data_IF_979431485243
#
_entry.id   IF_979431485243
#
_cell.length_a   1.000
_cell.length_b   1.000
_cell.length_c   1.000
_cell.angle_alpha   90.00
_cell.angle_beta   90.00
_cell.angle_gamma   90.00
#
_symmetry.space_group_name_H-M   'P 1'
#
loop_
_entity.id
_entity.type
_entity.pdbx_description
1 polymer ?
#
# COMPACT_ATOMS: atom_id res chain seq x y z
N UNK A 1 -62.44 -28.83 -0.82
CA UNK A 1 -61.78 -28.04 -0.31
C UNK A 1 -60.93 -28.57 0.79
N UNK A 2 -59.40 -29.00 0.57
CA UNK A 2 -58.76 -29.20 1.57
C UNK A 2 -57.71 -28.16 2.07
N UNK A 3 -57.32 -28.07 2.79
CA UNK A 3 -56.12 -27.01 3.40
C UNK A 3 -55.20 -27.86 3.42
N UNK A 4 -53.83 -27.49 3.48
CA UNK A 4 -52.38 -28.27 2.99
C UNK A 4 -52.03 -27.69 4.37
N UNK A 5 -51.83 -28.15 5.02
CA UNK A 5 -50.49 -28.01 6.02
C UNK A 5 -49.62 -28.65 5.71
N UNK A 6 -48.48 -27.32 5.28
CA UNK A 6 -46.71 -28.04 5.04
C UNK A 6 -46.24 -27.94 6.03
N UNK A 7 -44.79 -28.82 6.68
CA UNK A 7 -44.74 -28.59 7.97
C UNK A 7 -43.39 -27.26 7.14
N UNK A 8 -42.97 -26.42 8.72
CA UNK A 8 -42.24 -25.46 8.47
C UNK A 8 -40.11 -26.09 8.26
N UNK A 9 -39.96 -25.80 7.02
CA UNK A 9 -38.58 -26.68 6.99
C UNK A 9 -37.74 -25.51 7.49
N UNK A 10 -37.47 -26.18 8.24
CA UNK A 10 -36.17 -25.58 9.48
C UNK A 10 -34.52 -25.40 8.47
N UNK A 11 -34.34 -24.15 8.89
CA UNK A 11 -33.05 -24.02 8.77
C UNK A 11 -31.94 -25.23 9.13
N UNK A 12 -31.50 -25.53 8.51
CA UNK A 12 -30.77 -27.13 8.30
C UNK A 12 -30.19 -27.31 6.95
N UNK A 13 -29.56 -26.65 6.32
CA UNK A 13 -28.85 -26.99 5.29
C UNK A 13 -27.45 -26.22 5.45
N UNK A 14 -26.90 -26.16 6.70
CA UNK A 14 -25.18 -25.69 6.47
C UNK A 14 -24.83 -27.34 5.97
N UNK A 15 -24.49 -27.68 5.35
CA UNK A 15 -23.62 -28.25 4.26
C UNK A 15 -22.29 -28.39 5.03
N UNK A 16 -21.54 -29.48 5.14
CA UNK A 16 -20.08 -29.91 5.25
C UNK A 16 -19.21 -29.88 4.25
N UNK A 17 -19.71 -29.44 3.05
CA UNK A 17 -19.02 -29.63 1.80
C UNK A 17 -18.52 -28.05 1.73
N UNK A 18 -19.23 -26.65 2.75
CA UNK A 18 -18.81 -25.83 2.39
C UNK A 18 -16.75 -24.91 2.78
N UNK A 19 -16.99 -26.28 3.72
CA UNK A 19 -15.70 -26.08 4.09
C UNK A 19 -14.37 -25.45 3.15
N UNK A 20 -14.37 -26.78 2.10
CA UNK A 20 -13.22 -26.70 1.58
C UNK A 20 -12.38 -25.68 0.67
N UNK A 21 -13.46 -24.16 0.84
CA UNK A 21 -12.86 -22.77 0.50
C UNK A 21 -12.56 -21.95 1.24
N UNK A 22 -12.55 -21.92 2.84
CA UNK A 22 -11.96 -21.54 4.03
C UNK A 22 -10.29 -21.82 3.86
N UNK A 23 -9.89 -20.90 3.09
CA UNK A 23 -8.39 -20.34 3.02
C UNK A 23 -7.78 -20.59 4.27
N UNK A 24 -7.55 -21.93 4.61
CA UNK A 24 -6.52 -22.12 6.10
C UNK A 24 -5.24 -23.06 5.94
N UNK A 25 -5.11 -21.48 4.83
CA UNK A 25 -3.55 -21.21 4.66
C UNK A 25 -2.92 -20.17 5.96
N UNK A 26 -1.92 -21.03 6.71
CA UNK A 26 -1.31 -19.82 7.36
C UNK A 26 -0.94 -18.66 6.59
N UNK A 27 -1.02 -17.36 7.06
CA UNK A 27 -1.13 -16.44 6.59
C UNK A 27 0.78 -16.31 7.00
N UNK A 28 1.56 -16.52 5.56
CA UNK A 28 2.83 -16.20 6.05
C UNK A 28 3.09 -15.28 7.29
N UNK A 29 4.50 -15.32 7.84
CA UNK A 29 4.22 -14.30 9.11
C UNK A 29 4.87 -12.83 7.99
N UNK A 30 3.80 -11.99 8.12
CA UNK A 30 3.82 -10.63 7.11
C UNK A 30 5.42 -10.20 7.34
N UNK A 31 5.84 -10.76 5.85
CA UNK A 31 6.60 -9.96 5.45
C UNK A 31 6.55 -8.45 5.75
N UNK A 32 7.61 -7.36 6.00
CA UNK A 32 7.23 -5.83 6.59
C UNK A 32 6.72 -5.39 5.53
N UNK A 33 6.11 -4.27 5.94
CA UNK A 33 5.11 -3.47 5.11
C UNK A 33 6.26 -1.94 4.88
N UNK A 34 5.76 -1.39 3.74
CA UNK A 34 7.10 -0.32 3.57
C UNK A 34 6.27 0.74 3.44
N UNK A 35 6.37 2.05 4.07
CA UNK A 35 6.03 3.30 3.77
C UNK A 35 6.81 4.05 3.13
N UNK A 36 6.33 5.02 1.80
CA UNK A 36 6.84 5.73 0.84
C UNK A 36 6.39 7.05 1.14
N UNK A 37 6.46 7.95 1.59
CA UNK A 37 6.36 8.99 1.42
C UNK A 37 6.74 9.64 -0.03
N UNK A 38 6.12 10.26 -0.66
CA UNK A 38 6.36 10.80 -2.21
C UNK A 38 6.63 11.97 -2.30
N UNK A 39 6.32 12.90 -1.47
CA UNK A 39 7.01 14.34 -1.30
C UNK A 39 6.67 14.94 0.58
N UNK A 40 7.58 16.24 0.14
CA UNK A 40 7.63 16.64 1.46
C UNK A 40 6.48 16.94 2.63
N UNK A 41 5.49 17.13 2.10
CA UNK A 41 4.03 16.91 2.89
C UNK A 41 3.83 15.66 3.32
N UNK A 42 3.80 14.80 2.74
CA UNK A 42 3.87 13.24 3.31
C UNK A 42 4.92 12.80 3.90
N UNK A 43 6.00 13.55 3.42
CA UNK A 43 6.98 12.84 4.58
C UNK A 43 6.81 13.36 6.29
N UNK A 44 5.72 14.52 6.11
CA UNK A 44 5.88 15.19 7.94
C UNK A 44 4.29 14.32 8.32
N UNK A 45 3.77 14.12 7.49
CA UNK A 45 2.94 12.85 8.16
C UNK A 45 3.20 11.38 8.38
N UNK A 46 4.13 10.91 7.89
CA UNK A 46 4.54 9.64 7.78
C UNK A 46 5.44 9.66 9.03
N UNK A 47 6.65 11.00 9.23
CA UNK A 47 7.28 11.07 10.01
C UNK A 47 6.77 11.20 11.23
N UNK A 48 5.35 11.60 11.27
CA UNK A 48 4.72 11.70 12.65
C UNK A 48 4.42 10.33 12.85
N UNK A 49 3.10 9.69 12.22
CA UNK A 49 3.34 8.38 12.00
C UNK A 49 4.51 7.41 12.76
N UNK A 50 5.99 7.61 11.96
CA UNK A 50 6.85 6.86 12.02
C UNK A 50 7.15 6.72 13.83
N UNK A 51 6.97 7.61 14.42
CA UNK A 51 7.10 7.62 16.04
C UNK A 51 6.51 6.60 16.85
N UNK A 52 5.04 5.99 16.28
CA UNK A 52 4.24 4.88 17.22
C UNK A 52 4.34 3.60 17.46
N UNK A 53 5.81 2.92 17.32
CA UNK A 53 6.85 2.09 17.61
C UNK A 53 6.18 0.48 16.64
N UNK A 54 6.10 1.01 15.38
CA UNK A 54 6.02 -0.06 14.30
C UNK A 54 6.92 -1.21 13.83
N UNK A 55 6.91 -2.51 14.49
CA UNK A 55 7.41 -3.51 14.43
C UNK A 55 8.25 -4.09 12.96
N UNK A 56 6.70 -4.37 12.41
CA UNK A 56 7.16 -4.75 10.92
C UNK A 56 6.63 -3.29 9.93
N UNK A 57 6.45 -2.26 10.15
CA UNK A 57 6.59 -1.16 9.28
C UNK A 57 7.96 -0.49 8.92
N UNK A 58 8.49 -0.26 8.03
CA UNK A 58 9.75 1.24 7.61
C UNK A 58 9.20 1.83 6.74
N UNK A 59 9.90 2.84 7.33
CA UNK A 59 9.59 4.25 6.20
C UNK A 59 10.78 4.80 5.98
N UNK A 60 10.18 5.57 4.60
CA UNK A 60 11.32 6.02 3.45
C UNK A 60 10.31 7.40 3.46
N UNK A 61 11.00 8.22 2.64
CA UNK A 61 10.91 9.20 1.35
C UNK A 61 12.11 8.99 0.72
N UNK A 62 10.82 8.99 -0.81
CA UNK A 62 11.37 8.83 -2.31
C UNK A 62 12.26 10.02 -2.98
N UNK A 63 13.38 9.94 -2.96
CA UNK A 63 13.98 10.74 -3.86
C UNK A 63 13.90 10.29 -5.71
N UNK A 64 13.17 11.20 -6.30
CA UNK A 64 13.55 10.98 -7.97
C UNK A 64 14.59 11.25 -8.20
N UNK A 65 15.79 10.99 -8.45
CA UNK A 65 16.80 11.33 -9.52
C UNK A 65 16.54 11.47 -10.91
N UNK A 66 16.16 12.22 -11.40
CA UNK A 66 16.03 12.78 -12.43
C UNK A 66 17.70 12.90 -13.28
N UNK A 67 17.55 11.80 -14.09
CA UNK A 67 19.10 11.61 -14.80
C UNK A 67 19.42 12.81 -15.08
N UNK A 68 20.50 13.30 -14.48
CA UNK A 68 20.78 15.44 -14.58
C UNK A 68 21.98 15.26 -16.25
N UNK A 69 22.10 13.76 -16.72
CA UNK A 69 22.63 13.90 -18.30
C UNK A 69 21.50 13.75 -19.05
N UNK A 70 20.41 14.28 -19.17
CA UNK A 70 19.51 14.22 -20.43
C UNK A 70 19.79 13.64 -21.51
N UNK A 71 19.61 12.39 -20.96
CA UNK A 71 19.62 11.26 -21.74
C UNK A 71 18.19 11.31 -21.70
N UNK A 72 17.41 11.23 -22.86
CA UNK A 72 15.54 11.06 -23.02
C UNK A 72 15.78 9.29 -23.14
N UNK A 73 15.07 9.00 -22.53
CA UNK A 73 14.28 7.10 -22.23
C UNK A 73 15.32 6.64 -21.10
N UNK A 74 16.24 7.50 -20.47
CA UNK A 74 16.90 6.39 -18.71
C UNK A 74 15.88 6.54 -18.12
N UNK A 75 16.02 5.44 -17.58
CA UNK A 75 14.88 4.74 -16.38
C UNK A 75 15.30 5.81 -15.07
N UNK A 76 14.04 6.50 -14.58
CA UNK A 76 13.63 7.39 -13.81
C UNK A 76 14.51 6.31 -12.28
N UNK A 77 15.56 6.94 -11.43
CA UNK A 77 15.43 6.06 -10.65
C UNK A 77 15.10 6.67 -9.03
N UNK A 78 14.62 5.74 -8.55
CA UNK A 78 13.89 6.14 -7.17
C UNK A 78 15.03 5.76 -5.84
N UNK A 79 15.44 6.39 -5.53
CA UNK A 79 16.18 6.22 -4.14
C UNK A 79 15.51 6.47 -2.98
N UNK A 80 15.31 5.09 -1.66
CA UNK A 80 14.75 5.57 -0.88
C UNK A 80 15.66 5.91 0.38
N UNK A 81 14.92 6.83 1.49
CA UNK A 81 15.79 7.77 2.28
C UNK A 81 15.11 7.19 3.87
N UNK A 82 15.97 6.39 4.63
CA UNK A 82 15.36 6.19 5.80
C UNK A 82 14.96 7.36 6.77
N UNK A 83 14.25 7.52 8.08
CA UNK A 83 14.06 8.01 9.07
C UNK A 83 15.41 8.17 10.29
N UNK A 84 16.11 6.84 9.97
CA UNK A 84 17.07 6.74 10.67
C UNK A 84 18.18 7.16 10.15
N UNK A 85 18.07 7.83 8.58
CA UNK A 85 19.43 8.23 7.82
C UNK A 85 20.14 7.37 6.97
N UNK A 86 19.21 5.86 7.21
CA UNK A 86 19.58 5.11 5.98
C UNK A 86 19.70 5.17 4.67
N UNK A 87 20.40 4.67 3.69
CA UNK A 87 20.20 5.36 2.13
C UNK A 87 19.71 3.76 1.75
N UNK A 88 18.62 3.49 1.12
CA UNK A 88 18.43 2.09 0.27
C UNK A 88 18.07 1.88 -0.87
N UNK A 89 18.63 1.16 -1.97
CA UNK A 89 17.94 1.25 -3.10
C UNK A 89 16.31 0.38 -3.26
N UNK A 90 15.09 1.30 -4.40
CA UNK A 90 14.24 0.91 -4.28
C UNK A 90 14.07 -1.33 -4.53
N UNK A 91 14.94 -1.04 -5.24
CA UNK A 91 15.04 -3.23 -5.44
C UNK A 91 15.11 -3.67 -4.13
N UNK A 92 16.54 -3.52 -3.44
CA UNK A 92 16.64 -4.11 -2.17
C UNK A 92 15.53 -3.72 -1.16
N UNK A 93 14.95 -2.84 -0.89
CA UNK A 93 13.57 -2.82 0.06
C UNK A 93 12.31 -3.76 -0.95
N UNK A 94 12.46 -4.21 -2.08
CA UNK A 94 11.50 -4.75 -2.45
C UNK A 94 11.58 -6.28 -2.33
N UNK A 95 12.41 -6.83 -2.09
CA UNK A 95 12.79 -7.67 -2.14
C UNK A 95 12.00 -8.80 -1.15
N UNK A 96 11.91 -8.63 -0.40
CA UNK A 96 11.15 -9.02 1.11
C UNK A 96 10.09 -8.00 1.39
N UNK A 97 9.10 -8.03 1.14
CA UNK A 97 8.21 -7.29 1.17
C UNK A 97 6.81 -7.58 0.48
N UNK A 98 6.04 -7.59 1.40
CA UNK A 98 4.21 -8.28 1.02
C UNK A 98 3.35 -7.10 0.74
N UNK A 99 3.49 -5.94 1.12
CA UNK A 99 2.99 -4.78 0.72
C UNK A 99 3.74 -3.51 0.93
N UNK A 100 3.35 -2.54 0.33
CA UNK A 100 3.61 -1.48 0.00
C UNK A 100 2.92 0.00 -0.16
N UNK A 101 2.93 0.66 0.97
CA UNK A 101 1.92 2.17 0.87
C UNK A 101 2.92 2.69 0.69
N UNK A 102 2.03 3.65 -0.39
CA UNK A 102 2.69 5.43 -0.99
C UNK A 102 1.77 6.14 -0.51
N UNK A 103 2.61 7.33 0.21
CA UNK A 103 1.61 8.84 0.59
C UNK A 103 2.06 9.67 -0.11
N UNK A 104 0.91 10.47 -0.68
CA UNK A 104 1.22 11.59 -0.98
C UNK A 104 0.68 12.68 -0.58
N UNK A 105 0.88 14.64 -0.89
CA UNK A 105 -0.05 15.44 -0.55
C UNK A 105 0.36 16.14 -1.92
N UNK A 106 1.07 16.15 -3.12
CA UNK A 106 0.60 16.82 -3.77
C UNK A 106 1.39 16.01 -5.49
N UNK A 107 1.49 16.67 -6.48
CA UNK A 107 1.71 15.86 -7.84
C UNK A 107 3.20 15.93 -7.92
N UNK A 108 4.34 16.43 -7.05
CA UNK A 108 5.37 16.01 -6.96
C UNK A 108 5.86 14.69 -6.64
N UNK A 109 5.00 13.98 -6.47
CA UNK A 109 5.40 12.93 -5.76
C UNK A 109 4.94 11.05 -7.10
N UNK A 110 4.25 11.54 -8.05
CA UNK A 110 3.90 11.40 -9.69
C UNK A 110 4.87 10.53 -10.23
N UNK A 111 5.92 11.12 -10.19
CA UNK A 111 6.83 9.82 -10.98
C UNK A 111 7.62 8.87 -10.43
N UNK A 112 7.58 9.21 -8.75
CA UNK A 112 8.48 8.29 -8.12
C UNK A 112 7.19 7.09 -7.48
N UNK A 113 5.68 7.63 -7.83
CA UNK A 113 4.45 6.59 -7.69
C UNK A 113 4.66 5.81 -8.69
N UNK A 114 4.62 6.26 -10.08
CA UNK A 114 5.00 5.71 -11.30
C UNK A 114 5.46 4.10 -10.99
N UNK A 115 6.55 4.57 -10.67
CA UNK A 115 8.25 4.37 -10.66
C UNK A 115 8.01 2.77 -9.26
N UNK A 116 7.58 3.22 -8.38
CA UNK A 116 7.91 2.58 -7.10
C UNK A 116 6.29 1.66 -7.58
N UNK A 117 5.12 1.79 -7.82
CA UNK A 117 4.00 1.09 -8.67
C UNK A 117 4.24 0.21 -9.66
N UNK A 118 5.04 0.31 -10.63
CA UNK A 118 5.91 -0.76 -11.50
C UNK A 118 6.36 -1.35 -10.92
N UNK A 119 7.31 -1.29 -10.05
CA UNK A 119 8.64 -2.44 -9.54
C UNK A 119 7.61 -3.41 -8.77
N UNK A 120 6.47 -2.47 -7.39
CA UNK A 120 5.76 -3.13 -7.15
C UNK A 120 4.85 -4.39 -7.66
N UNK A 121 4.13 -4.00 -8.64
CA UNK A 121 3.37 -5.26 -9.61
C UNK A 121 4.16 -5.97 -10.58
N UNK A 122 5.28 -5.80 -10.80
CA UNK A 122 6.15 -7.03 -11.36
C UNK A 122 6.51 -8.04 -10.15
N UNK A 123 6.29 -7.90 -9.48
CA UNK A 123 7.16 -8.63 -8.10
C UNK A 123 6.01 -8.63 -7.39
N UNK A 124 4.39 -8.81 -7.80
CA UNK A 124 3.38 -8.99 -7.43
C UNK A 124 2.80 -8.04 -5.36
N UNK A 125 3.68 -6.88 -5.52
CA UNK A 125 3.67 -6.70 -4.16
C UNK A 125 2.29 -5.93 -4.14
N UNK A 126 1.66 -6.28 -3.06
CA UNK A 126 0.10 -5.09 -2.75
C UNK A 126 0.74 -3.59 -2.82
N UNK A 127 -0.09 -2.81 -3.24
CA UNK A 127 0.22 -1.61 -3.27
C UNK A 127 -1.16 -1.00 -3.06
N UNK A 128 -0.63 -0.07 -1.92
CA UNK A 128 -2.07 0.92 -1.18
C UNK A 128 -1.21 2.36 -1.66
N UNK A 129 -2.15 3.23 -1.64
CA UNK A 129 -1.91 4.60 -2.60
C UNK A 129 -3.08 5.39 -1.04
N UNK A 130 -1.93 6.20 -0.76
CA UNK A 130 -2.44 7.54 0.21
C UNK A 130 -2.78 8.82 -0.21
N UNK A 131 -3.86 9.09 -0.56
CA UNK A 131 -3.79 11.08 -1.34
C UNK A 131 -4.33 12.12 -0.22
N UNK A 132 -3.63 13.08 0.66
CA UNK A 132 -3.92 13.49 1.54
C UNK A 132 -4.30 15.02 1.42
N UNK A 133 -3.43 15.82 -0.16
CA UNK A 133 -3.63 16.78 -0.49
C UNK A 133 -5.26 16.97 -1.84
N UNK A 134 -4.64 18.48 -1.92
CA UNK A 134 -5.66 18.95 -3.03
C UNK A 134 -4.24 18.96 -4.61
N UNK A 135 -4.71 18.99 -5.56
CA UNK A 135 -4.01 19.03 -6.26
C UNK A 135 -2.83 18.21 -7.12
N UNK A 136 -3.68 16.67 -6.80
CA UNK A 136 -3.21 15.11 -6.70
C UNK A 136 -3.18 14.48 -8.01
N UNK A 137 -3.81 15.13 -9.31
CA UNK A 137 -4.53 14.65 -10.40
C UNK A 137 -3.34 13.59 -10.71
N UNK A 138 -2.18 13.99 -10.79
CA UNK A 138 -0.90 13.27 -11.60
C UNK A 138 -0.75 12.21 -10.82
N UNK A 139 -0.80 12.48 -9.69
CA UNK A 139 -0.32 11.41 -8.48
C UNK A 139 -1.37 10.25 -8.66
N UNK A 140 -2.07 10.35 -8.68
CA UNK A 140 -3.85 10.04 -8.28
C UNK A 140 -3.48 8.77 -9.99
N UNK A 141 -3.53 9.26 -11.12
CA UNK A 141 -3.37 9.09 -12.40
C UNK A 141 -2.01 7.95 -12.87
N UNK A 142 -0.68 8.25 -11.70
CA UNK A 142 0.22 7.63 -11.35
C UNK A 142 -0.14 6.27 -10.80
N UNK A 143 -0.30 6.42 -9.83
CA UNK A 143 -1.11 5.20 -8.72
C UNK A 143 -2.20 4.53 -9.07
N UNK A 144 -3.10 4.70 -10.06
CA UNK A 144 -4.30 4.07 -10.38
C UNK A 144 -4.03 2.96 -11.04
N UNK A 145 -2.77 2.50 -12.23
CA UNK A 145 -2.39 1.49 -12.67
C UNK A 145 -2.49 -0.40 -11.55
N UNK A 146 -1.43 0.84 -10.56
CA UNK A 146 -0.74 -0.75 -9.75
C UNK A 146 -1.40 -0.62 -8.12
N UNK A 147 -2.24 0.77 -7.97
CA UNK A 147 -2.76 0.37 -6.41
C UNK A 147 -4.20 -0.50 -6.74
N UNK A 148 -3.94 -1.12 -5.66
CA UNK A 148 -5.11 -2.04 -5.18
C UNK A 148 -5.71 -1.80 -4.43
N UNK A 149 -5.68 -0.47 -3.39
CA UNK A 149 -6.18 0.33 -2.65
C UNK A 149 -5.77 1.66 -2.63
N UNK A 150 -6.46 2.43 -2.87
CA UNK A 150 -6.53 4.00 -3.52
C UNK A 150 -7.59 5.25 -2.46
N UNK A 151 -7.17 5.96 -1.75
CA UNK A 151 -8.03 6.58 -0.70
C UNK A 151 -7.55 7.93 -1.02
N UNK A 152 -8.69 8.45 -1.79
CA UNK A 152 -8.78 9.94 -1.87
C UNK A 152 -9.79 10.83 -1.92
N UNK A 153 -9.93 11.76 -1.39
CA UNK A 153 -8.86 12.46 -0.34
C UNK A 153 -8.86 11.53 0.68
N UNK A 154 -7.48 11.48 1.40
CA UNK A 154 -7.28 10.94 3.05
C UNK A 154 -6.84 12.27 3.87
N UNK A 155 -6.73 11.27 4.93
CA UNK A 155 -6.36 12.49 6.24
C UNK A 155 -5.16 11.32 7.03
N UNK A 156 -4.14 11.86 7.70
CA UNK A 156 -3.41 11.84 8.76
C UNK A 156 -4.14 9.90 9.63
N UNK A 157 -4.72 10.55 9.96
CA UNK A 157 -5.34 8.90 10.96
C UNK A 157 -5.60 7.63 9.56
N UNK A 158 -5.87 8.30 8.37
CA UNK A 158 -6.25 7.15 7.59
C UNK A 158 -5.05 6.05 7.92
N UNK A 159 -3.42 6.92 7.72
CA UNK A 159 -2.40 6.06 7.52
C UNK A 159 -2.47 5.30 8.91
N UNK A 160 -2.63 5.78 9.82
CA UNK A 160 -2.68 4.96 11.08
C UNK A 160 -3.73 4.03 11.45
N UNK A 161 -4.56 4.06 10.79
CA UNK A 161 -5.77 3.14 10.56
C UNK A 161 -5.23 1.86 9.22
N UNK A 162 -4.77 1.96 8.59
CA UNK A 162 -4.33 1.76 7.52
C UNK A 162 -3.20 0.56 8.48
N UNK A 163 -2.29 1.01 8.83
CA UNK A 163 -1.35 0.56 9.46
C UNK A 163 -1.35 -0.55 10.93
N UNK A 164 -2.73 -0.06 11.30
CA UNK A 164 -3.33 -0.99 12.51
C UNK A 164 -3.83 -2.40 11.64
N UNK A 165 -4.47 -1.65 10.58
CA UNK A 165 -5.46 -3.01 9.92
C UNK A 165 -4.14 -4.11 9.58
N UNK A 166 -3.29 -3.36 8.64
CA UNK A 166 -2.34 -4.56 8.74
C UNK A 166 -1.33 -5.31 10.05
N UNK A 167 -1.69 -5.01 10.89
CA UNK A 167 -0.88 -5.79 12.13
C UNK A 167 0.30 -5.41 12.25
N UNK A 168 1.15 -3.88 11.70
CA UNK A 168 2.47 -3.57 12.21
C UNK A 168 2.94 -3.39 12.98
N UNK A 169 1.89 -3.50 14.29
CA UNK A 169 2.43 -3.14 15.33
C UNK A 169 3.16 -4.64 16.17
#
# INVERSE_FOLDING_TARGET
MPVWSGPGTAAHASSAAELRYRMNYPLAPSRGVRVVALDSGAEAVVRQVSKSGWNKARFYVAETNLNTQGIQGAPVEVVLHGFDGAVASLNDELEDVDSTIMVATSDFGSEAAATIGAACSVRGIMTAGLVLGEDTENTVSALRPYAQVLLVPADDADLEAILTAMRAK
#
